data_IF_902068453845
#
_entry.id   IF_902068453845
#
_cell.length_a   1.000
_cell.length_b   1.000
_cell.length_c   1.000
_cell.angle_alpha   90.00
_cell.angle_beta   90.00
_cell.angle_gamma   90.00
#
_symmetry.space_group_name_H-M   'P 1'
#
loop_
_entity.id
_entity.type
_entity.pdbx_description
1 polymer ?
#
# COMPACT_ATOMS: atom_id res chain seq x y z
N UNK A 1 -4.67 -46.13 85.69
CA UNK A 1 -4.64 -47.39 84.92
C UNK A 1 -4.61 -46.91 83.35
N UNK A 2 -3.31 -47.46 82.58
CA UNK A 2 -3.07 -46.83 81.11
C UNK A 2 -3.92 -48.04 80.34
N UNK A 3 -4.48 -47.41 79.02
CA UNK A 3 -4.16 -47.64 77.41
C UNK A 3 -5.27 -47.08 76.27
N UNK A 4 -4.20 -46.52 75.70
CA UNK A 4 -4.09 -46.00 74.33
C UNK A 4 -5.59 -46.60 72.94
N UNK A 5 -5.89 -46.08 72.46
CA UNK A 5 -5.63 -46.37 70.58
C UNK A 5 -6.33 -44.81 69.84
N UNK A 6 -5.60 -44.83 68.85
CA UNK A 6 -5.59 -43.98 67.40
C UNK A 6 -6.61 -43.93 67.00
N UNK A 7 -7.19 -42.72 65.88
CA UNK A 7 -7.54 -42.88 64.73
C UNK A 7 -7.85 -41.28 64.50
N UNK A 8 -7.09 -41.05 62.96
CA UNK A 8 -7.07 -40.00 62.07
C UNK A 8 -8.70 -39.16 62.04
N UNK A 9 -8.95 -37.72 62.33
CA UNK A 9 -10.06 -36.76 61.50
C UNK A 9 -9.21 -35.55 60.64
N UNK A 10 -8.67 -35.38 59.30
CA UNK A 10 -9.71 -35.25 58.75
C UNK A 10 -10.17 -33.16 58.23
N UNK A 11 -9.52 -33.24 57.18
CA UNK A 11 -9.67 -31.73 56.46
C UNK A 11 -10.38 -31.00 56.63
N UNK A 12 -10.30 -29.70 57.38
CA UNK A 12 -11.27 -28.21 57.30
C UNK A 12 -10.54 -27.06 57.02
N UNK A 13 -9.78 -26.92 55.58
CA UNK A 13 -9.23 -26.28 54.95
C UNK A 13 -10.37 -25.28 54.15
N UNK A 14 -11.10 -24.28 54.86
CA UNK A 14 -12.52 -23.49 54.32
C UNK A 14 -11.66 -22.52 53.28
N UNK A 15 -12.68 -22.48 52.27
CA UNK A 15 -11.72 -21.83 51.08
C UNK A 15 -12.18 -20.24 50.89
N UNK A 16 -10.81 -19.32 50.63
CA UNK A 16 -10.66 -18.24 50.10
C UNK A 16 -11.30 -17.96 48.85
N UNK A 17 -12.47 -17.50 48.88
CA UNK A 17 -13.13 -17.05 46.97
C UNK A 17 -12.38 -15.94 46.88
N UNK A 18 -11.34 -16.13 46.36
CA UNK A 18 -10.58 -14.53 46.03
C UNK A 18 -11.57 -14.19 44.61
N UNK A 19 -12.73 -13.29 45.11
CA UNK A 19 -13.44 -12.80 43.74
C UNK A 19 -12.39 -12.04 43.11
N UNK A 20 -11.90 -12.94 41.96
CA UNK A 20 -11.62 -12.24 40.79
C UNK A 20 -12.47 -10.99 40.28
N UNK A 21 -11.40 -9.83 39.72
CA UNK A 21 -12.56 -8.91 38.95
C UNK A 21 -12.60 -9.22 37.49
N UNK A 22 -13.76 -9.45 37.16
CA UNK A 22 -14.36 -9.58 36.01
C UNK A 22 -13.46 -8.45 34.86
N UNK A 23 -12.39 -8.63 34.57
CA UNK A 23 -11.56 -7.62 33.68
C UNK A 23 -12.94 -7.20 32.30
N UNK A 24 -13.64 -6.40 32.26
CA UNK A 24 -14.33 -5.84 31.40
C UNK A 24 -12.98 -5.46 30.17
N UNK A 25 -13.52 -6.26 29.11
CA UNK A 25 -12.37 -5.85 28.35
C UNK A 25 -13.73 -4.12 27.35
N UNK A 26 -12.93 -3.19 28.12
CA UNK A 26 -12.94 -1.73 26.87
C UNK A 26 -12.82 -2.63 25.42
N UNK A 27 -14.05 -1.90 24.76
CA UNK A 27 -13.92 -1.90 23.70
C UNK A 27 -12.61 -1.42 23.30
N UNK A 28 -11.37 -1.45 22.50
CA UNK A 28 -9.98 -0.95 22.50
C UNK A 28 -10.18 0.34 21.64
N UNK A 29 -10.55 1.60 21.85
CA UNK A 29 -10.24 2.82 20.84
C UNK A 29 -8.91 2.77 19.84
N UNK A 30 -8.68 2.02 19.23
CA UNK A 30 -7.68 1.82 18.29
C UNK A 30 -7.64 3.11 17.78
N UNK A 31 -6.54 3.79 18.19
CA UNK A 31 -6.31 5.52 17.46
C UNK A 31 -4.48 5.12 16.24
N UNK A 32 -5.15 5.22 15.29
CA UNK A 32 -3.75 4.28 14.69
C UNK A 32 -2.52 5.79 14.19
N UNK A 33 -2.89 6.90 14.46
CA UNK A 33 -1.71 7.94 15.15
C UNK A 33 -1.41 7.74 16.18
N UNK A 34 -1.68 7.01 17.51
CA UNK A 34 -1.24 6.70 18.63
C UNK A 34 -0.06 5.68 18.42
N UNK A 35 1.34 6.51 18.18
CA UNK A 35 2.62 5.28 17.84
C UNK A 35 3.07 4.69 19.43
N UNK A 36 2.33 5.20 20.18
CA UNK A 36 3.11 4.94 21.60
C UNK A 36 3.45 3.07 22.03
N UNK A 37 2.66 2.06 21.31
CA UNK A 37 2.86 1.23 21.37
C UNK A 37 3.29 0.39 19.71
N UNK A 38 3.81 1.59 19.26
CA UNK A 38 4.56 0.61 18.26
C UNK A 38 6.04 0.12 18.47
N UNK A 39 6.70 -0.52 17.84
CA UNK A 39 8.17 -0.78 17.51
C UNK A 39 8.80 -0.01 17.42
N UNK A 40 10.04 0.84 17.95
CA UNK A 40 10.85 1.58 17.56
C UNK A 40 12.10 0.59 16.60
N UNK A 41 11.86 1.86 15.51
CA UNK A 41 12.47 0.97 14.60
C UNK A 41 13.70 1.72 14.07
N UNK A 42 15.29 1.76 14.16
CA UNK A 42 16.23 2.85 13.76
C UNK A 42 16.11 2.84 12.24
N UNK A 43 16.77 4.64 12.00
CA UNK A 43 16.81 4.57 10.50
C UNK A 43 17.90 4.08 9.78
N UNK A 44 18.79 3.50 10.08
CA UNK A 44 19.36 2.87 9.61
C UNK A 44 19.38 1.36 9.13
N UNK A 45 18.64 0.62 9.58
CA UNK A 45 17.66 -0.86 9.75
C UNK A 45 16.77 -0.75 8.75
N UNK A 46 15.45 0.46 9.28
CA UNK A 46 14.70 0.52 7.49
C UNK A 46 15.86 0.94 6.32
N UNK A 47 16.96 0.93 6.03
CA UNK A 47 17.77 1.22 5.12
C UNK A 47 18.29 0.06 4.57
N UNK A 48 18.06 -1.12 5.08
CA UNK A 48 18.26 -2.84 5.14
C UNK A 48 16.99 -3.57 4.62
N UNK A 49 16.03 -2.65 4.70
CA UNK A 49 14.63 -4.06 4.40
C UNK A 49 14.26 -3.64 3.06
N UNK A 50 14.10 -4.68 1.90
CA UNK A 50 14.05 -4.50 0.55
C UNK A 50 12.71 -4.45 0.47
N UNK A 51 12.09 -3.30 0.15
CA UNK A 51 10.88 -2.69 0.07
C UNK A 51 10.11 -2.84 -1.31
N UNK A 52 8.93 -3.73 -1.52
CA UNK A 52 8.82 -4.29 -2.65
C UNK A 52 7.46 -3.37 -3.49
N UNK A 53 7.83 -2.66 -4.16
CA UNK A 53 6.47 -1.85 -4.91
C UNK A 53 5.37 -2.08 -5.45
N UNK A 54 4.37 -1.75 -5.22
CA UNK A 54 2.76 -1.95 -4.83
C UNK A 54 2.61 -1.40 -6.25
N UNK A 55 1.72 -1.70 -7.33
CA UNK A 55 0.78 -1.31 -8.35
C UNK A 55 -0.43 -1.44 -7.84
N UNK A 56 -1.59 -0.11 -7.68
CA UNK A 56 -2.51 0.13 -7.17
C UNK A 56 -4.11 -0.86 -8.20
N UNK A 57 -3.71 -1.66 -8.61
CA UNK A 57 -4.42 -2.32 -9.59
C UNK A 57 -4.28 -3.73 -9.21
N UNK A 58 -3.53 -4.49 -8.62
CA UNK A 58 -3.23 -5.59 -8.91
C UNK A 58 -3.07 -6.14 -7.09
N UNK A 59 -3.43 -7.12 -6.89
CA UNK A 59 -3.21 -7.70 -5.46
C UNK A 59 -1.45 -8.51 -5.48
N UNK A 60 -1.23 -7.77 -4.21
CA UNK A 60 0.23 -7.97 -3.95
C UNK A 60 0.47 -9.24 -3.08
N UNK A 61 0.68 -10.48 -3.09
CA UNK A 61 0.90 -11.62 -2.40
C UNK A 61 1.99 -12.14 -1.80
N UNK A 62 2.47 -12.05 -0.75
CA UNK A 62 3.77 -12.37 0.13
C UNK A 62 3.66 -13.94 0.77
N UNK A 63 4.14 -14.39 0.47
CA UNK A 63 4.62 -16.00 1.04
C UNK A 63 5.82 -15.76 2.06
N UNK A 64 5.34 -15.38 3.39
CA UNK A 64 6.35 -15.21 4.80
C UNK A 64 6.65 -16.87 5.02
N UNK A 65 7.93 -17.08 5.22
CA UNK A 65 8.46 -18.20 5.17
C UNK A 65 10.42 -18.31 5.74
N UNK A 66 11.11 -19.37 5.49
CA UNK A 66 12.20 -19.29 6.01
C UNK A 66 13.14 -18.58 4.89
N UNK A 67 12.51 -18.22 3.55
CA UNK A 67 13.40 -17.47 2.44
C UNK A 67 12.95 -16.03 2.62
N UNK A 68 11.83 -15.25 3.17
CA UNK A 68 11.68 -14.45 3.13
C UNK A 68 12.53 -13.65 4.07
N UNK A 69 12.81 -12.35 3.97
CA UNK A 69 13.72 -11.00 4.26
C UNK A 69 13.30 -11.03 6.36
N UNK A 70 14.23 -11.33 7.13
CA UNK A 70 13.97 -11.26 8.72
C UNK A 70 14.10 -10.21 9.02
N UNK A 71 13.72 -9.25 9.73
CA UNK A 71 14.18 -8.18 10.95
C UNK A 71 13.91 -8.73 12.49
N UNK A 72 14.59 -8.61 13.26
CA UNK A 72 15.23 -8.34 14.45
C UNK A 72 15.53 -7.08 15.31
N UNK A 73 14.00 -7.00 15.30
CA UNK A 73 14.20 -5.78 16.08
C UNK A 73 12.86 -5.42 17.24
N UNK A 74 13.64 -4.92 18.72
CA UNK A 74 12.49 -4.91 19.47
C UNK A 74 11.60 -6.24 19.62
N UNK A 75 10.11 -6.48 19.70
CA UNK A 75 9.55 -7.85 20.07
C UNK A 75 9.03 -8.14 18.63
N UNK A 76 9.19 -7.43 17.30
CA UNK A 76 9.06 -8.03 15.98
C UNK A 76 9.64 -9.81 16.01
N UNK A 77 9.16 -10.63 15.67
CA UNK A 77 9.54 -11.98 15.34
C UNK A 77 8.98 -12.50 14.01
N UNK A 78 10.21 -13.49 13.64
CA UNK A 78 10.23 -13.85 12.26
C UNK A 78 10.36 -13.14 10.53
N UNK A 79 10.02 -13.62 9.82
CA UNK A 79 9.90 -12.85 8.58
C UNK A 79 8.64 -11.69 8.32
N UNK A 80 8.78 -11.02 7.47
CA UNK A 80 8.64 -9.41 7.19
C UNK A 80 7.73 -9.78 6.17
N UNK A 81 6.75 -8.85 5.99
CA UNK A 81 6.35 -8.07 4.45
C UNK A 81 6.45 -6.74 4.56
N UNK A 82 7.41 -6.68 3.02
CA UNK A 82 7.42 -4.85 3.52
C UNK A 82 7.03 -4.24 2.18
N UNK A 83 5.97 -3.29 1.97
CA UNK A 83 5.76 -2.58 0.69
C UNK A 83 6.16 -1.14 0.56
N UNK A 84 6.08 -0.66 -0.55
CA UNK A 84 6.32 0.54 -1.33
C UNK A 84 5.16 1.46 -2.03
N UNK A 85 4.20 1.97 -1.49
CA UNK A 85 2.51 2.34 -1.89
C UNK A 85 3.19 3.55 -2.99
N UNK A 86 2.35 3.55 -4.04
CA UNK A 86 2.40 5.49 -5.05
C UNK A 86 1.02 6.08 -3.79
N UNK A 87 1.46 7.10 -3.29
CA UNK A 87 1.24 8.61 -2.58
C UNK A 87 0.49 9.74 -2.95
N UNK A 88 1.00 9.51 -4.10
CA UNK A 88 0.31 10.74 -5.29
C UNK A 88 -0.66 10.70 -6.14
N UNK A 89 -1.77 9.81 -5.01
CA UNK A 89 -3.24 9.08 -6.11
C UNK A 89 -4.14 9.45 -5.34
N UNK A 90 -4.16 10.63 -4.11
CA UNK A 90 -4.96 10.91 -3.33
C UNK A 90 -5.52 9.67 -2.19
N UNK A 91 -6.55 9.81 -1.86
CA UNK A 91 -7.24 8.94 -0.55
C UNK A 91 -6.49 7.40 -0.81
N UNK A 92 -5.97 7.03 -0.09
CA UNK A 92 -5.58 5.67 -0.46
C UNK A 92 -6.30 4.38 0.48
N UNK A 93 -6.79 3.94 0.16
CA UNK A 93 -7.96 1.81 0.80
C UNK A 93 -7.07 1.11 0.58
N UNK A 94 -6.15 0.70 1.86
CA UNK A 94 -5.30 -0.27 1.77
C UNK A 94 -6.02 -1.40 2.42
N UNK A 95 -6.59 -3.17 2.16
CA UNK A 95 -7.14 -4.62 2.35
C UNK A 95 -5.99 -5.18 2.65
N UNK A 96 -5.50 -5.18 3.88
CA UNK A 96 -4.78 -6.34 4.15
C UNK A 96 -5.57 -7.73 4.58
N UNK A 97 -5.11 -8.97 3.85
CA UNK A 97 -6.05 -10.31 4.39
C UNK A 97 -3.85 -11.19 4.37
N UNK A 98 -4.56 -11.66 6.17
CA UNK A 98 -3.66 -12.64 6.21
C UNK A 98 -4.52 -14.55 6.09
N UNK A 99 -4.04 -14.91 5.63
CA UNK A 99 -4.88 -16.65 5.28
C UNK A 99 -4.55 -17.50 6.30
N UNK A 100 -5.72 -18.01 6.84
CA UNK A 100 -5.99 -19.39 8.18
C UNK A 100 -5.42 -20.26 6.82
N UNK A 101 -4.67 -20.95 7.53
CA UNK A 101 -4.57 -22.45 6.96
C UNK A 101 -4.49 -23.30 7.22
N UNK A 102 -4.96 -24.17 7.92
CA UNK A 102 -5.07 -25.72 8.71
C UNK A 102 -5.04 -25.27 10.24
N UNK A 103 -5.64 -24.32 10.81
CA UNK A 103 -5.73 -23.59 12.37
C UNK A 103 -4.47 -22.95 11.96
N UNK A 104 -4.01 -22.48 11.34
CA UNK A 104 -2.33 -21.06 11.55
C UNK A 104 -2.62 -20.46 10.22
N UNK A 105 -2.51 -19.03 11.10
CA UNK A 105 -2.60 -17.98 10.53
C UNK A 105 -1.68 -17.12 11.08
N UNK A 106 -0.83 -16.12 10.35
CA UNK A 106 0.30 -15.32 10.67
C UNK A 106 -0.86 -13.71 11.23
N UNK A 107 -0.45 -13.51 12.44
CA UNK A 107 -1.27 -12.22 12.85
C UNK A 107 -0.39 -11.04 12.77
N UNK A 108 -1.30 -9.90 11.87
CA UNK A 108 -0.12 -9.33 11.11
C UNK A 108 -0.29 -8.05 12.55
N UNK A 109 1.13 -6.77 12.09
CA UNK A 109 0.76 -5.79 13.11
C UNK A 109 1.68 -4.74 11.44
N UNK A 110 0.89 -3.67 11.30
CA UNK A 110 1.32 -2.59 10.58
C UNK A 110 2.11 -1.25 10.49
N UNK A 111 3.32 -0.98 10.37
CA UNK A 111 3.79 0.36 11.02
C UNK A 111 4.08 0.97 9.34
N UNK A 112 3.44 2.25 8.92
CA UNK A 112 3.06 3.04 8.12
C UNK A 112 4.23 4.05 8.01
N UNK A 113 5.17 4.23 7.30
CA UNK A 113 6.39 5.00 7.20
C UNK A 113 5.72 6.25 5.97
N UNK A 114 5.88 7.73 6.32
CA UNK A 114 5.93 8.61 5.46
C UNK A 114 7.21 8.43 4.56
N UNK A 115 7.61 9.16 3.37
CA UNK A 115 8.95 9.11 2.11
C UNK A 115 10.10 9.31 3.12
N UNK A 116 10.05 10.19 4.51
CA UNK A 116 11.39 10.03 4.70
C UNK A 116 11.72 9.07 5.95
N UNK A 117 11.22 7.52 5.60
CA UNK A 117 10.68 7.15 6.76
C UNK A 117 10.57 6.99 7.77
N UNK A 118 9.59 8.04 8.18
CA UNK A 118 9.14 8.48 9.30
C UNK A 118 8.18 7.48 10.20
N UNK A 119 8.00 7.13 11.07
CA UNK A 119 6.77 6.13 11.06
C UNK A 119 5.11 7.33 11.66
N UNK A 120 4.30 6.91 10.67
CA UNK A 120 3.21 8.03 10.85
C UNK A 120 1.77 7.37 11.29
N UNK A 121 1.64 5.92 10.81
CA UNK A 121 0.58 4.88 11.44
C UNK A 121 0.87 3.41 11.99
N UNK A 122 0.25 3.23 12.75
CA UNK A 122 0.25 1.79 13.64
C UNK A 122 -1.07 1.00 13.61
N UNK A 123 -1.30 0.07 13.19
CA UNK A 123 -2.61 -1.05 12.95
C UNK A 123 -1.73 -2.35 14.01
N UNK A 124 -2.23 -2.07 15.05
CA UNK A 124 -1.91 -3.26 15.68
C UNK A 124 -2.51 -4.85 15.58
N UNK A 125 -2.05 -5.92 16.14
CA UNK A 125 -2.99 -7.02 15.31
C UNK A 125 -4.55 -7.00 15.64
N UNK A 126 -4.78 -6.53 17.06
CA UNK A 126 -6.70 -6.48 16.78
C UNK A 126 -7.03 -5.74 16.25
N UNK A 127 -6.62 -5.16 15.46
CA UNK A 127 -7.06 -3.96 14.13
C UNK A 127 -7.78 -5.07 13.00
N UNK A 128 -7.25 -6.31 12.90
CA UNK A 128 -7.18 -7.57 12.08
C UNK A 128 -8.16 -8.08 12.37
N UNK A 129 -9.21 -7.73 11.76
CA UNK A 129 -10.34 -9.10 12.43
C UNK A 129 -10.89 -10.82 11.60
N UNK A 130 -11.24 -11.23 12.69
CA UNK A 130 -11.33 -12.56 11.47
C UNK A 130 -12.52 -12.26 10.37
N UNK A 131 -12.29 -13.18 9.45
CA UNK A 131 -13.21 -12.88 8.21
C UNK A 131 -13.21 -14.47 7.91
N UNK A 132 -15.15 -14.70 8.26
CA UNK A 132 -15.24 -16.25 8.28
C UNK A 132 -15.27 -16.43 6.44
N UNK A 133 -15.11 -17.93 5.89
CA UNK A 133 -14.82 -17.59 4.58
C UNK A 133 -15.77 -17.84 3.48
N UNK A 134 -15.96 -17.17 2.42
CA UNK A 134 -16.96 -16.96 1.41
C UNK A 134 -16.65 -17.56 0.21
N UNK A 135 -17.81 -17.42 -0.36
CA UNK A 135 -17.64 -18.58 -2.19
C UNK A 135 -16.18 -17.90 -2.91
N UNK A 136 -15.77 -16.44 -2.60
CA UNK A 136 -14.63 -15.69 -3.09
C UNK A 136 -13.61 -15.62 -2.19
N UNK A 137 -13.93 -16.07 -0.90
CA UNK A 137 -13.07 -15.15 0.21
C UNK A 137 -12.37 -16.44 0.97
N UNK A 138 -10.68 -16.61 1.05
CA UNK A 138 -10.66 -17.46 1.91
C UNK A 138 -10.25 -16.90 3.37
N UNK A 139 -10.50 -17.92 4.27
CA UNK A 139 -10.70 -18.11 5.39
C UNK A 139 -9.40 -16.94 6.35
N UNK A 140 -9.49 -15.57 6.82
CA UNK A 140 -8.41 -15.13 7.19
C UNK A 140 -8.92 -13.65 7.97
N UNK A 141 -7.54 -13.53 8.70
CA UNK A 141 -7.55 -12.19 9.37
C UNK A 141 -7.27 -10.70 8.11
N UNK A 142 -8.34 -9.90 8.31
CA UNK A 142 -8.53 -8.84 7.22
C UNK A 142 -8.71 -7.63 8.07
N UNK A 143 -7.94 -6.47 7.73
CA UNK A 143 -8.06 -4.86 8.05
C UNK A 143 -8.15 -4.28 7.35
N UNK A 144 -9.08 -3.18 6.56
CA UNK A 144 -9.62 -2.10 5.94
C UNK A 144 -8.33 -0.86 6.15
N UNK A 145 -7.12 -0.26 5.96
CA UNK A 145 -6.35 0.67 6.53
C UNK A 145 -6.47 2.04 5.15
N UNK A 146 -7.67 3.10 5.87
CA UNK A 146 -7.67 4.18 5.06
C UNK A 146 -6.05 5.51 5.68
N UNK A 147 -5.67 5.76 4.38
CA UNK A 147 -4.22 6.94 4.25
C UNK A 147 -4.79 8.23 3.75
N UNK A 148 -4.72 9.14 4.25
CA UNK A 148 -4.48 10.10 3.48
C UNK A 148 -3.07 10.66 3.41
N UNK A 149 -2.82 10.51 2.29
CA UNK A 149 -1.36 11.09 2.38
C UNK A 149 -1.46 12.42 2.17
N UNK A 150 0.16 13.50 2.14
CA UNK A 150 -0.20 14.86 2.79
C UNK A 150 0.53 15.42 1.33
N UNK A 151 0.07 16.70 1.46
CA UNK A 151 0.53 16.98 -0.50
C UNK A 151 1.46 17.27 -0.89
N UNK A 152 1.96 16.65 -2.03
CA UNK A 152 3.65 16.04 -2.17
C UNK A 152 4.53 15.11 -1.93
N UNK A 153 3.51 13.93 -0.97
CA UNK A 153 3.86 12.51 -0.66
C UNK A 153 3.91 11.79 -2.27
N UNK A 154 4.99 11.31 -2.24
CA UNK A 154 5.10 10.21 -3.35
C UNK A 154 4.89 9.20 -3.29
N UNK A 155 5.28 8.67 -1.86
CA UNK A 155 5.44 7.00 -1.40
C UNK A 155 5.04 7.08 -0.06
N UNK A 156 4.13 6.00 0.04
CA UNK A 156 4.36 6.06 1.90
C UNK A 156 4.56 4.14 1.88
N UNK A 157 5.69 3.66 3.16
CA UNK A 157 6.38 2.14 3.33
C UNK A 157 5.65 1.56 4.14
N UNK A 158 4.70 0.08 3.78
CA UNK A 158 4.08 -0.13 4.95
C UNK A 158 4.81 -1.35 5.57
N UNK A 159 5.42 -1.42 6.57
CA UNK A 159 5.91 -2.94 6.95
C UNK A 159 4.62 -3.52 8.17
N UNK A 160 4.89 -4.98 7.23
CA UNK A 160 3.77 -5.88 8.17
C UNK A 160 4.74 -6.87 8.75
N UNK A 161 4.39 -6.71 10.00
CA UNK A 161 4.97 -7.98 10.82
C UNK A 161 4.46 -9.00 12.16
N UNK A 162 4.86 -9.54 12.63
CA UNK A 162 4.05 -9.99 13.72
C UNK A 162 4.53 -9.77 15.00
N UNK A 163 3.95 -9.67 16.03
CA UNK A 163 5.42 -9.67 17.66
C UNK A 163 4.94 -11.22 19.02
N UNK A 164 5.97 -11.43 19.47
CA UNK A 164 6.05 -12.32 20.40
C UNK A 164 4.71 -12.47 20.99
N UNK A 165 4.01 -10.94 21.69
CA UNK A 165 3.00 -10.85 22.17
C UNK A 165 1.87 -11.27 21.42
N UNK A 166 1.94 -11.71 20.12
CA UNK A 166 0.30 -11.90 18.99
C UNK A 166 0.49 -13.17 18.80
N UNK A 167 2.18 -13.97 18.84
CA UNK A 167 2.05 -15.59 18.60
C UNK A 167 1.51 -16.11 20.04
N UNK A 168 1.52 -15.67 21.18
CA UNK A 168 1.07 -16.15 22.58
C UNK A 168 -0.59 -16.19 21.98
N UNK A 169 -1.15 -15.51 21.23
CA UNK A 169 -2.80 -15.21 21.56
C UNK A 169 -3.45 -15.86 20.00
N UNK A 170 -4.20 -16.81 19.95
CA UNK A 170 -5.31 -17.24 19.06
C UNK A 170 -6.76 -16.33 18.40
N UNK A 171 -6.95 -17.03 17.39
CA UNK A 171 -8.43 -16.53 17.09
C UNK A 171 -9.14 -17.88 16.79
N UNK A 172 -10.68 -17.59 17.54
CA UNK A 172 -11.50 -18.34 17.07
C UNK A 172 -12.26 -17.98 15.95
N UNK A 173 -12.56 -19.21 15.03
CA UNK A 173 -12.78 -19.23 13.41
C UNK A 173 -14.30 -19.41 13.75
N UNK A 174 -15.07 -19.35 12.81
CA UNK A 174 -16.73 -19.88 12.66
C UNK A 174 -16.54 -21.49 12.54
N UNK A 175 -17.76 -22.36 13.02
CA UNK A 175 -17.53 -23.45 12.84
C UNK A 175 -17.80 -23.80 11.17
N UNK A 176 -17.24 -24.97 10.32
CA UNK A 176 -18.17 -25.29 9.29
C UNK A 176 -19.97 -25.16 9.16
N UNK A 177 -20.27 -26.21 10.11
CA UNK A 177 -21.41 -26.78 10.47
C UNK A 177 -22.28 -25.68 11.31
N UNK A 178 -22.17 -24.51 12.45
CA UNK A 178 -22.30 -23.74 12.26
C UNK A 178 -22.80 -22.45 11.24
N UNK A 179 -21.79 -22.33 10.41
CA UNK A 179 -21.87 -21.21 9.32
C UNK A 179 -23.34 -21.72 8.16
N UNK A 180 -23.32 -23.55 8.13
CA UNK A 180 -23.94 -24.28 7.12
C UNK A 180 -25.72 -23.94 7.82
N UNK A 181 -25.65 -24.41 9.09
CA UNK A 181 -26.83 -24.20 9.16
C UNK A 181 -27.42 -22.33 9.72
N UNK A 182 -26.72 -21.66 9.98
CA UNK A 182 -26.71 -20.23 9.94
C UNK A 182 -27.47 -19.72 8.42
N UNK A 183 -26.76 -20.48 7.71
CA UNK A 183 -26.98 -20.10 6.06
C UNK A 183 -28.00 -20.99 5.59
N UNK A 184 -28.64 -22.21 6.18
CA UNK A 184 -30.07 -22.45 5.35
C UNK A 184 -31.35 -22.81 6.62
N UNK A 185 -30.98 -21.57 7.43
CA UNK A 185 -32.01 -21.80 8.46
C UNK A 185 -32.20 -22.63 9.47
N UNK A 186 -31.47 -23.59 9.43
CA UNK A 186 -31.63 -24.49 10.57
C UNK A 186 -31.46 -23.73 11.82
N UNK A 187 -31.77 -24.87 12.95
CA UNK A 187 -31.38 -24.83 14.15
C UNK A 187 -29.09 -24.80 14.40
N UNK A 188 -28.80 -23.92 15.31
CA UNK A 188 -27.24 -23.91 14.88
C UNK A 188 -26.56 -24.77 16.20
N UNK A 189 -25.91 -25.84 15.54
CA UNK A 189 -25.37 -26.66 15.99
C UNK A 189 -24.85 -26.13 17.29
N UNK A 190 -24.98 -26.82 18.95
CA UNK A 190 -24.01 -26.85 20.33
C UNK A 190 -22.58 -27.63 20.10
N UNK A 191 -21.83 -27.19 18.67
CA UNK A 191 -20.46 -27.38 19.34
C UNK A 191 -19.16 -26.44 19.46
N UNK A 192 -17.90 -26.71 19.74
CA UNK A 192 -16.99 -25.48 19.62
C UNK A 192 -16.59 -25.24 18.42
N UNK A 193 -16.15 -24.00 18.63
CA UNK A 193 -15.51 -23.17 17.27
C UNK A 193 -13.78 -23.76 16.80
N UNK A 194 -13.65 -23.87 15.78
CA UNK A 194 -12.20 -24.05 15.86
C UNK A 194 -11.06 -22.83 16.35
N UNK A 195 -10.29 -23.35 16.74
CA UNK A 195 -8.99 -22.11 17.02
C UNK A 195 -7.93 -22.45 16.33
N UNK A 196 -7.78 -20.93 15.53
CA UNK A 196 -5.98 -20.70 14.76
C UNK A 196 -5.05 -20.44 15.86
N UNK A 197 -4.36 -21.18 15.78
CA UNK A 197 -2.86 -20.40 16.45
C UNK A 197 -1.96 -19.51 15.25
N UNK A 198 -1.69 -18.82 16.45
CA UNK A 198 -0.94 -17.15 15.81
C UNK A 198 0.64 -18.24 15.46
N UNK A 199 1.38 -17.86 14.36
CA UNK A 199 2.61 -18.26 13.71
C UNK A 199 2.99 -17.75 12.85
N UNK A 200 4.98 -17.80 12.93
CA UNK A 200 5.48 -16.58 11.91
C UNK A 200 5.24 -16.87 10.46
N UNK A 201 4.86 -18.15 10.23
CA UNK A 201 4.95 -18.02 8.59
C UNK A 201 3.18 -17.96 8.00
N UNK A 202 3.02 -17.84 6.90
CA UNK A 202 2.02 -17.74 6.70
C UNK A 202 1.69 -16.81 5.11
N UNK A 203 0.60 -16.72 4.84
CA UNK A 203 0.38 -15.75 3.36
C UNK A 203 -0.82 -14.50 3.41
N UNK A 204 0.21 -13.34 3.03
CA UNK A 204 -0.22 -12.09 3.08
C UNK A 204 -0.65 -11.14 1.88
N UNK A 205 -1.74 -10.62 1.92
CA UNK A 205 -1.98 -10.27 0.39
C UNK A 205 -2.64 -8.78 1.11
N UNK A 206 -1.71 -7.89 0.02
CA UNK A 206 -1.97 -6.88 0.27
C UNK A 206 -2.99 -6.33 -1.17
N UNK A 207 -3.54 -5.49 -1.18
CA UNK A 207 -4.49 -4.83 -2.11
C UNK A 207 -5.12 -3.22 -1.47
N UNK A 208 -4.40 -2.71 -2.80
CA UNK A 208 -4.51 -1.05 -3.10
C UNK A 208 -5.21 -0.40 -3.59
N UNK A 209 -6.14 0.62 -3.52
CA UNK A 209 -7.47 1.06 -4.20
C UNK A 209 -6.81 2.55 -3.66
N UNK A 210 -7.11 3.68 -4.93
CA UNK A 210 -6.87 4.80 -4.20
C UNK A 210 -8.73 5.38 -5.07
N UNK A 211 -8.85 6.77 -4.41
CA UNK A 211 -10.19 7.37 -4.93
C UNK A 211 -9.86 8.28 -5.46
N UNK A 212 -8.71 8.56 -6.61
CA UNK A 212 -8.90 9.85 -7.22
C UNK A 212 -10.32 9.41 -8.08
N UNK A 213 -10.98 10.49 -7.70
CA UNK A 213 -12.32 10.93 -8.05
C UNK A 213 -11.51 11.51 -9.63
N UNK A 214 -11.80 11.10 -10.67
CA UNK A 214 -11.83 11.94 -12.30
C UNK A 214 -10.39 12.29 -12.76
N UNK A 215 -10.29 11.52 -13.18
CA UNK A 215 -9.87 11.79 -14.70
C UNK A 215 -9.41 11.03 -15.89
N UNK A 216 -9.89 10.60 -16.92
CA UNK A 216 -9.39 10.10 -18.03
C UNK A 216 -8.29 11.33 -18.88
N UNK A 217 -7.28 11.46 -18.78
CA UNK A 217 -6.23 11.69 -19.50
C UNK A 217 -6.90 10.86 -21.32
N UNK A 218 -7.45 11.83 -21.41
CA UNK A 218 -7.79 11.50 -23.14
C UNK A 218 -6.36 11.87 -23.96
N UNK A 219 -5.46 11.53 -24.00
CA UNK A 219 -4.16 12.29 -24.75
C UNK A 219 -2.45 11.09 -24.37
N UNK A 220 -1.88 11.05 -25.16
CA UNK A 220 -0.48 10.66 -24.83
C UNK A 220 0.04 11.16 -23.39
N UNK A 221 0.35 10.76 -22.30
CA UNK A 221 1.18 11.51 -21.32
C UNK A 221 2.55 10.62 -21.26
N UNK A 222 2.93 9.24 -21.69
CA UNK A 222 4.35 9.02 -22.27
C UNK A 222 4.23 8.24 -23.14
N UNK A 223 5.44 7.93 -24.25
CA UNK A 223 5.45 7.30 -24.86
C UNK A 223 5.48 6.29 -24.35
N UNK A 224 5.44 4.62 -24.74
CA UNK A 224 5.22 3.81 -26.11
C UNK A 224 4.46 2.83 -26.27
N UNK A 225 4.06 2.44 -26.98
CA UNK A 225 4.81 2.20 -28.16
C UNK A 225 4.00 2.08 -29.81
N UNK A 226 4.21 2.43 -30.84
CA UNK A 226 3.81 2.29 -32.27
C UNK A 226 3.34 0.22 -31.86
N UNK A 227 2.30 0.16 -31.51
CA UNK A 227 1.87 -1.40 -32.08
C UNK A 227 1.49 -0.71 -33.81
N UNK A 228 1.89 -1.15 -34.77
CA UNK A 228 2.08 -0.65 -36.53
C UNK A 228 0.34 -0.68 -36.27
N UNK A 229 -0.66 0.33 -37.23
CA UNK A 229 -1.69 -0.46 -37.58
C UNK A 229 -1.35 -1.27 -38.47
N UNK A 230 -1.85 -2.49 -38.64
CA UNK A 230 -2.66 -3.44 -40.09
C UNK A 230 -2.81 -2.55 -41.04
N UNK A 231 -1.41 -2.43 -42.24
CA UNK A 231 -1.38 -2.59 -43.53
C UNK A 231 -1.26 -3.12 -43.72
N UNK A 232 -2.58 -3.91 -44.44
CA UNK A 232 -2.57 -4.55 -45.53
C UNK A 232 -1.39 -4.35 -46.89
N UNK A 233 -0.43 -4.88 -46.94
CA UNK A 233 0.19 -4.60 -48.37
C UNK A 233 1.95 -4.19 -48.24
N UNK A 234 2.67 -5.40 -48.92
CA UNK A 234 4.13 -5.96 -49.17
C UNK A 234 4.73 -4.60 -49.32
N UNK A 235 6.15 -4.61 -48.55
CA UNK A 235 7.45 -4.81 -48.95
C UNK A 235 8.89 -4.00 -47.91
N UNK A 236 9.39 -5.31 -47.66
CA UNK A 236 11.15 -5.07 -47.44
C UNK A 236 11.63 -3.92 -46.64
N UNK A 237 12.19 -5.05 -45.36
CA UNK A 237 13.58 -4.91 -44.85
C UNK A 237 14.28 -3.70 -44.94
N UNK A 238 15.31 -3.41 -43.62
CA UNK A 238 16.16 -3.14 -43.97
C UNK A 238 16.80 -2.75 -42.11
N UNK A 239 17.90 -3.81 -41.75
CA UNK A 239 18.48 -3.79 -40.36
C UNK A 239 19.36 -2.33 -40.14
N UNK A 240 19.67 -1.67 -38.74
CA UNK A 240 20.51 -1.81 -38.01
C UNK A 240 20.20 -1.36 -36.77
N UNK A 241 21.36 -1.51 -35.85
CA UNK A 241 21.69 -2.00 -34.64
C UNK A 241 22.44 -0.59 -33.90
N UNK A 242 23.11 -0.20 -32.98
CA UNK A 242 22.24 0.55 -31.77
C UNK A 242 23.05 2.18 -31.93
N UNK A 243 22.87 2.89 -31.29
CA UNK A 243 23.73 4.11 -31.07
C UNK A 243 23.54 5.10 -29.98
N UNK A 244 24.04 5.65 -28.87
CA UNK A 244 24.35 6.37 -27.83
C UNK A 244 23.88 7.82 -28.03
N UNK A 245 23.51 8.17 -26.79
CA UNK A 245 22.73 10.00 -26.12
C UNK A 245 23.82 10.90 -27.14
N UNK A 246 22.99 11.64 -27.55
CA UNK A 246 23.68 12.70 -27.82
C UNK A 246 23.17 14.16 -27.23
N UNK A 247 23.57 15.40 -27.00
CA UNK A 247 23.03 16.53 -26.79
C UNK A 247 22.65 17.27 -27.64
N UNK A 248 21.80 18.06 -27.40
CA UNK A 248 20.47 18.75 -28.64
C UNK A 248 21.27 19.67 -29.60
N UNK A 249 21.34 19.68 -30.71
CA UNK A 249 21.38 20.23 -32.05
C UNK A 249 20.83 21.41 -32.31
N UNK A 250 21.28 22.79 -32.45
CA UNK A 250 20.35 23.67 -33.30
C UNK A 250 19.59 23.25 -34.01
N UNK A 251 17.97 23.91 -34.01
CA UNK A 251 17.45 24.10 -34.99
C UNK A 251 17.96 24.14 -36.51
N UNK A 252 17.21 23.52 -37.92
CA UNK A 252 17.38 24.60 -39.01
C UNK A 252 17.02 25.57 -39.03
N UNK A 253 17.48 26.30 -39.55
CA UNK A 253 16.83 27.62 -39.72
C UNK A 253 15.65 28.02 -40.85
N UNK A 254 15.32 27.02 -41.54
CA UNK A 254 13.46 26.80 -41.93
C UNK A 254 12.82 26.54 -40.76
N UNK A 255 12.72 26.02 -39.40
CA UNK A 255 12.33 25.95 -38.67
C UNK A 255 11.89 27.21 -37.54
N UNK A 256 13.04 27.95 -37.69
CA UNK A 256 13.01 29.53 -36.67
C UNK A 256 12.76 30.67 -37.63
N UNK A 257 11.86 30.43 -38.74
CA UNK A 257 11.75 31.78 -39.74
C UNK A 257 9.95 30.97 -39.32
N UNK A 258 9.84 29.99 -39.41
CA UNK A 258 8.69 29.07 -39.79
C UNK A 258 7.85 29.74 -38.11
N UNK A 259 8.28 29.63 -36.84
CA UNK A 259 8.25 29.85 -35.40
C UNK A 259 8.04 31.46 -35.32
N UNK A 260 9.03 32.62 -35.87
CA UNK A 260 8.61 33.78 -36.26
C UNK A 260 7.84 34.86 -36.72
N UNK A 261 7.39 33.88 -38.11
CA UNK A 261 6.24 34.48 -38.57
C UNK A 261 4.87 34.12 -37.98
N UNK A 262 4.82 32.75 -37.88
CA UNK A 262 3.56 32.47 -37.10
C UNK A 262 3.49 33.21 -35.75
N UNK A 263 4.24 33.70 -34.96
CA UNK A 263 3.95 34.26 -33.76
C UNK A 263 3.77 35.44 -34.36
N UNK A 264 3.89 36.06 -34.57
CA UNK A 264 4.21 37.91 -35.83
C UNK A 264 2.44 37.69 -36.00
N UNK A 265 2.15 36.47 -36.71
CA UNK A 265 0.25 36.72 -37.35
C UNK A 265 -0.15 36.50 -36.03
N UNK A 266 0.11 35.73 -34.84
CA UNK A 266 -1.18 35.76 -33.80
C UNK A 266 -1.19 36.76 -32.89
N UNK A 267 0.05 37.60 -32.60
CA UNK A 267 0.47 39.34 -32.42
C UNK A 267 -0.58 39.87 -32.99
N UNK A 268 -0.59 40.19 -34.39
CA UNK A 268 -0.80 40.78 -35.20
C UNK A 268 -2.81 40.76 -35.33
N UNK A 269 -3.21 39.32 -34.91
CA UNK A 269 -4.70 39.08 -34.98
C UNK A 269 -5.22 39.20 -33.55
N UNK A 270 -4.61 39.93 -32.78
CA UNK A 270 -4.61 39.77 -31.44
C UNK A 270 -4.64 38.89 -30.73
N UNK A 271 -4.37 37.94 -30.80
CA UNK A 271 -4.44 36.38 -30.19
C UNK A 271 -2.67 36.20 -29.21
N UNK A 272 -2.52 36.86 -28.32
CA UNK A 272 -1.42 37.12 -27.00
C UNK A 272 -1.13 35.67 -26.95
N UNK A 273 -2.43 34.98 -26.44
CA UNK A 273 -2.46 33.53 -25.87
C UNK A 273 -1.73 32.71 -26.80
N UNK A 274 -1.93 32.20 -28.05
CA UNK A 274 -1.84 31.91 -29.13
C UNK A 274 -0.06 31.88 -29.51
N UNK A 275 0.08 33.26 -29.42
CA UNK A 275 1.21 33.84 -29.40
C UNK A 275 2.56 32.85 -28.53
N UNK A 276 1.84 33.09 -27.16
CA UNK A 276 2.73 32.20 -26.47
C UNK A 276 2.93 31.17 -26.34
N UNK A 277 2.11 30.40 -26.62
CA UNK A 277 2.44 28.68 -26.85
C UNK A 277 2.95 28.73 -27.72
N UNK A 278 3.10 29.55 -29.32
CA UNK A 278 4.09 29.35 -30.44
C UNK A 278 5.76 29.54 -29.94
N UNK A 279 5.97 30.69 -28.90
CA UNK A 279 7.18 31.20 -27.93
C UNK A 279 7.59 30.17 -27.23
N UNK A 280 6.60 29.54 -26.60
CA UNK A 280 6.94 28.37 -25.36
C UNK A 280 7.77 26.87 -26.19
N UNK A 281 7.06 26.51 -27.48
CA UNK A 281 7.45 25.61 -28.14
C UNK A 281 8.54 25.84 -29.17
N UNK A 282 8.90 27.16 -29.90
CA UNK A 282 9.97 27.64 -30.79
C UNK A 282 11.48 27.34 -29.35
N UNK A 283 10.85 27.98 -28.41
CA UNK A 283 12.26 27.86 -27.74
C UNK A 283 12.25 26.35 -26.50
N UNK A 284 11.20 25.57 -26.58
CA UNK A 284 11.60 24.25 -26.12
C UNK A 284 12.40 23.67 -27.68
N UNK A 285 12.55 23.80 -28.81
CA UNK A 285 13.10 23.75 -29.90
C UNK A 285 14.50 24.46 -30.24
N UNK A 286 14.36 24.99 -28.79
CA UNK A 286 16.19 25.60 -29.18
C UNK A 286 16.32 26.68 -29.97
N UNK A 287 15.02 27.32 -30.90
CA UNK A 287 14.81 28.99 -31.04
C UNK A 287 15.96 29.88 -30.02
N UNK A 288 16.80 30.65 -30.91
CA UNK A 288 17.49 32.21 -29.96
C UNK A 288 16.65 33.18 -30.53
N UNK A 289 15.38 33.64 -31.54
CA UNK A 289 15.11 34.67 -32.35
C UNK A 289 14.00 34.57 -31.89
N UNK A 290 13.12 33.55 -31.21
CA UNK A 290 11.86 33.60 -31.34
C UNK A 290 10.94 34.76 -30.03
N UNK A 291 11.92 34.10 -28.65
CA UNK A 291 11.53 35.62 -27.55
C UNK A 291 12.12 36.81 -28.16
N UNK A 292 13.20 37.43 -29.09
CA UNK A 292 13.05 39.05 -29.63
C UNK A 292 11.53 39.22 -30.30
N UNK A 293 10.95 38.05 -31.33
CA UNK A 293 10.51 38.92 -32.37
C UNK A 293 9.19 39.16 -31.34
N UNK A 294 8.80 38.17 -30.59
CA UNK A 294 7.31 37.98 -29.71
C UNK A 294 7.60 39.45 -28.92
N UNK A 295 8.40 39.42 -27.90
CA UNK A 295 8.63 41.22 -27.42
C UNK A 295 9.00 42.40 -28.77
N UNK A 296 9.50 42.09 -29.26
CA UNK A 296 9.78 43.52 -30.28
C UNK A 296 7.63 43.41 -31.26
N UNK A 297 7.30 42.54 -31.44
CA UNK A 297 5.87 42.67 -31.99
C UNK A 297 4.84 43.19 -31.21
N UNK A 298 4.95 42.57 -29.46
CA UNK A 298 4.15 43.11 -28.71
C UNK A 298 4.09 44.59 -28.41
N UNK A 299 5.26 44.47 -27.80
CA UNK A 299 5.42 46.43 -27.95
C UNK A 299 5.40 47.52 -29.13
N UNK A 300 5.50 46.74 -30.56
CA UNK A 300 4.92 47.55 -31.96
C UNK A 300 3.52 47.43 -31.74
N UNK A 301 2.62 46.42 -31.15
CA UNK A 301 1.18 46.58 -31.29
C UNK A 301 0.53 46.89 -30.02
N UNK A 302 1.14 47.81 -29.35
CA UNK A 302 0.45 48.83 -28.26
C UNK A 302 -0.06 50.28 -28.90
N UNK A 303 -1.23 51.05 -28.80
CA UNK A 303 -1.21 52.41 -28.90
C UNK A 303 -0.68 52.69 -27.98
#
# INVERSE_FOLDING_TARGET
MYMKKKLLALCLSVGLLASIPAVSLADVNIVPQDLSSAPNIAASQLKQISWLPVNSTEKQTVVLDKNSQIVNFGDIQGPIAAFSVPANIGELTINLTSEITKNRVYSPNVLVFDQDMTPFAYFPSQYFEYQAPGIMVADSLRGTIKLTPALGQKQLYLLVFTKTSDLAKTTTQLDPAKAYAKGAGNAIPDIPDPIAKHVTDGKVTLEVASNSSSSVLVGALFGSPTVSPITVGDTVSVNNAPIAQSKPKPILAGTEDYFNQAITQAIGKGDIDGALKLLDEAERLGSTTARSTFVQKVKGNQP
#
